data_IF_237938255545
#
_entry.id   IF_237938255545
#
_cell.length_a   1.000
_cell.length_b   1.000
_cell.length_c   1.000
_cell.angle_alpha   90.00
_cell.angle_beta   90.00
_cell.angle_gamma   90.00
#
_symmetry.space_group_name_H-M   'P 1'
#
loop_
_entity.id
_entity.type
_entity.pdbx_description
1 polymer ?
#
# COMPACT_ATOMS: atom_id res chain seq x y z
N UNK A 1 25.46 -5.57 -5.30
CA UNK A 1 24.36 -6.27 -5.62
C UNK A 1 23.36 -6.69 -4.23
N UNK A 2 22.13 -6.20 -4.22
CA UNK A 2 21.58 -6.64 -2.99
C UNK A 2 20.87 -8.08 -3.39
N UNK A 3 21.25 -8.82 -1.99
CA UNK A 3 20.53 -10.14 -2.10
C UNK A 3 19.20 -10.08 -2.45
N UNK A 4 18.75 -10.83 -4.03
CA UNK A 4 17.18 -11.18 -3.87
C UNK A 4 17.03 -11.44 -2.93
N UNK A 5 16.24 -11.04 -1.80
CA UNK A 5 15.06 -11.68 -0.35
C UNK A 5 14.30 -12.31 -1.14
N UNK A 6 14.13 -13.26 -1.39
CA UNK A 6 13.08 -14.18 -1.80
C UNK A 6 11.75 -14.49 -0.74
N UNK A 7 10.95 -12.91 -0.45
CA UNK A 7 9.87 -13.48 0.57
C UNK A 7 9.19 -14.10 0.39
N UNK A 8 8.74 -15.64 0.79
CA UNK A 8 7.89 -16.64 1.00
C UNK A 8 6.66 -16.27 1.55
N UNK A 9 6.42 -15.55 2.75
CA UNK A 9 5.22 -15.07 3.44
C UNK A 9 5.18 -13.86 3.43
N UNK A 10 3.76 -14.07 3.70
CA UNK A 10 3.31 -12.43 3.64
C UNK A 10 4.10 -11.53 5.05
N UNK A 11 4.06 -12.60 6.37
CA UNK A 11 4.98 -12.14 7.51
C UNK A 11 6.57 -11.65 6.97
N UNK A 12 7.50 -12.71 6.29
CA UNK A 12 8.69 -12.17 5.91
C UNK A 12 8.47 -11.01 5.37
N UNK A 13 7.72 -10.40 4.09
CA UNK A 13 7.66 -9.50 3.50
C UNK A 13 7.27 -7.98 3.94
N UNK A 14 6.57 -8.15 5.12
CA UNK A 14 5.56 -7.01 5.63
C UNK A 14 6.86 -6.62 6.35
N UNK A 15 8.22 -6.17 6.98
CA UNK A 15 8.50 -5.68 7.43
C UNK A 15 9.49 -5.08 6.11
N UNK A 16 9.90 -5.73 4.73
CA UNK A 16 10.64 -5.01 3.97
C UNK A 16 9.25 -3.94 3.31
N UNK A 17 7.98 -4.48 3.37
CA UNK A 17 7.07 -3.62 2.70
C UNK A 17 7.46 -2.10 3.45
N UNK A 18 7.01 -2.29 4.93
CA UNK A 18 6.77 -1.06 5.74
C UNK A 18 8.16 0.09 5.30
N UNK A 19 9.12 -0.69 5.20
CA UNK A 19 10.95 -0.22 4.70
C UNK A 19 10.67 0.30 3.42
N UNK A 20 9.95 -0.12 2.75
CA UNK A 20 9.46 0.45 1.64
C UNK A 20 8.81 1.88 1.25
N UNK A 21 7.65 1.97 2.28
CA UNK A 21 6.81 3.14 3.03
C UNK A 21 7.77 3.49 4.50
N UNK A 22 9.09 4.06 4.22
CA UNK A 22 9.34 4.54 5.55
C UNK A 22 8.85 6.25 5.72
N UNK A 23 8.71 6.93 4.69
CA UNK A 23 8.45 8.15 4.97
C UNK A 23 6.69 8.37 4.73
N UNK A 24 6.65 9.09 6.10
CA UNK A 24 5.00 9.35 6.29
C UNK A 24 4.02 9.78 5.40
N UNK A 25 4.67 10.86 4.21
CA UNK A 25 3.73 11.16 3.21
C UNK A 25 3.84 10.10 2.14
N UNK A 26 4.50 9.31 2.12
CA UNK A 26 4.54 8.34 1.26
C UNK A 26 3.09 7.25 1.63
N UNK A 27 3.09 6.81 2.98
CA UNK A 27 2.21 6.47 3.76
C UNK A 27 0.42 6.89 3.90
N UNK A 28 0.86 8.35 3.76
CA UNK A 28 -0.52 9.43 3.79
C UNK A 28 -1.08 9.26 2.46
N UNK A 29 -0.31 9.08 1.53
CA UNK A 29 -0.50 9.22 0.05
C UNK A 29 -1.57 7.69 -0.07
N UNK A 30 -0.69 6.65 -0.08
CA UNK A 30 -1.33 5.57 0.34
C UNK A 30 -2.91 5.10 0.59
N UNK A 31 -2.64 5.77 1.88
CA UNK A 31 -4.04 5.71 2.78
C UNK A 31 -5.28 6.81 2.47
N UNK A 32 -4.57 8.05 1.42
CA UNK A 32 -5.73 8.72 0.11
C UNK A 32 -6.39 7.45 -0.72
N UNK A 33 -5.39 7.34 -1.21
CA UNK A 33 -5.64 6.32 -2.76
C UNK A 33 -6.46 4.99 -2.36
N UNK A 34 -6.15 4.49 -1.04
CA UNK A 34 -7.29 3.58 -0.85
C UNK A 34 -8.61 3.91 -0.60
N UNK A 35 -8.49 5.10 0.50
CA UNK A 35 -9.91 5.54 1.04
C UNK A 35 -10.98 5.86 0.09
N UNK A 36 -9.99 6.83 -1.03
CA UNK A 36 -10.96 7.04 -2.49
C UNK A 36 -11.58 5.84 -3.34
N UNK A 37 -10.02 4.66 -3.55
CA UNK A 37 -10.37 3.55 -3.94
C UNK A 37 -11.71 2.78 -3.22
N UNK A 38 -11.75 2.34 -2.29
CA UNK A 38 -12.76 1.90 -1.49
C UNK A 38 -14.07 2.87 -1.44
N UNK A 39 -14.19 4.37 -1.25
CA UNK A 39 -15.39 4.97 -2.13
C UNK A 39 -15.60 4.53 -3.61
N UNK A 40 -15.49 4.30 -4.35
CA UNK A 40 -15.37 3.97 -5.90
C UNK A 40 -15.95 2.04 -5.73
N UNK A 41 -15.26 1.57 -4.98
CA UNK A 41 -16.01 0.01 -4.57
C UNK A 41 -17.15 0.29 -3.88
N UNK A 42 -17.51 1.13 -3.16
CA UNK A 42 -18.93 1.52 -2.09
C UNK A 42 -19.81 1.71 -3.46
N UNK A 43 -19.48 2.94 -4.58
CA UNK A 43 -20.43 2.79 -5.43
C UNK A 43 -20.46 1.94 -6.33
N UNK A 44 -19.49 0.99 -6.58
CA UNK A 44 -19.78 -0.12 -7.44
C UNK A 44 -20.50 -0.90 -7.15
N UNK A 45 -20.59 -1.14 -6.25
CA UNK A 45 -21.56 -2.26 -5.37
C UNK A 45 -22.99 -1.39 -4.93
N UNK A 46 -22.91 -0.21 -4.36
CA UNK A 46 -24.51 0.69 -4.71
C UNK A 46 -25.37 1.00 -5.72
N UNK A 47 -24.53 0.79 -7.26
CA UNK A 47 -24.97 1.31 -8.42
C UNK A 47 -25.15 0.41 -9.72
N UNK A 48 -24.69 -1.20 -8.53
CA UNK A 48 -24.44 -2.10 -9.64
C UNK A 48 -23.88 -2.20 -10.73
N UNK A 49 -22.72 -0.71 -10.58
CA UNK A 49 -21.98 -0.38 -12.04
C UNK A 49 -20.22 -0.79 -12.12
N UNK A 50 -20.13 -1.77 -12.67
CA UNK A 50 -18.97 -2.20 -12.65
C UNK A 50 -17.60 -1.42 -13.21
N UNK A 51 -17.92 -0.28 -14.14
CA UNK A 51 -17.08 0.93 -14.40
C UNK A 51 -16.68 2.00 -13.42
N UNK A 52 -17.30 2.06 -12.18
CA UNK A 52 -16.65 2.48 -11.13
C UNK A 52 -15.68 1.78 -10.83
N UNK A 53 -14.63 0.53 -10.90
CA UNK A 53 -13.95 0.11 -10.49
C UNK A 53 -12.47 0.16 -11.14
N UNK A 54 -13.21 0.90 -12.14
CA UNK A 54 -11.64 1.67 -12.97
C UNK A 54 -11.32 3.20 -12.22
N UNK A 55 -12.48 3.49 -11.62
CA UNK A 55 -11.94 4.43 -10.12
C UNK A 55 -11.28 4.01 -9.37
N UNK A 56 -11.34 3.03 -8.94
CA UNK A 56 -10.82 2.45 -7.85
C UNK A 56 -9.41 2.08 -8.05
N UNK A 57 -9.14 1.42 -9.33
CA UNK A 57 -8.09 1.19 -9.59
C UNK A 57 -7.18 2.45 -9.77
N UNK A 58 -7.74 3.39 -10.40
CA UNK A 58 -7.02 4.20 -10.81
C UNK A 58 -6.70 4.65 -9.77
N UNK A 59 -7.23 5.59 -8.99
CA UNK A 59 -7.60 6.13 -7.39
C UNK A 59 -5.82 5.45 -6.91
N UNK A 60 -6.31 4.14 -6.32
CA UNK A 60 -4.99 3.61 -6.14
C UNK A 60 -4.06 3.39 -6.42
N UNK A 61 -3.48 3.31 -7.74
CA UNK A 61 -2.18 3.37 -8.44
C UNK A 61 -1.37 4.44 -8.25
N UNK A 62 -3.03 5.65 -8.41
CA UNK A 62 -2.16 7.09 -9.04
C UNK A 62 -1.37 7.62 -7.91
N UNK A 63 -2.10 7.62 -6.47
CA UNK A 63 -1.69 8.17 -5.39
C UNK A 63 -0.52 7.51 -4.55
N UNK A 64 -0.15 5.91 -4.82
CA UNK A 64 0.81 4.78 -4.82
C UNK A 64 1.94 5.24 -5.18
N UNK A 65 1.94 5.44 -6.62
CA UNK A 65 2.96 5.58 -7.40
C UNK A 65 3.77 6.80 -7.54
N UNK A 66 2.66 7.97 -7.11
CA UNK A 66 3.38 9.42 -6.79
C UNK A 66 4.05 9.02 -5.42
N UNK A 67 3.68 8.46 -4.26
CA UNK A 67 4.43 8.49 -2.94
C UNK A 67 5.69 7.65 -3.36
N UNK A 68 5.75 6.49 -4.02
CA UNK A 68 6.65 6.14 -4.35
C UNK A 68 8.30 6.13 -5.20
N UNK A 69 7.41 7.13 -6.54
CA UNK A 69 8.57 7.74 -7.08
C UNK A 69 8.76 8.94 -7.16
N UNK A 70 8.32 9.70 -6.08
CA UNK A 70 8.31 10.95 -5.77
C UNK A 70 8.95 11.59 -4.63
N UNK A 71 8.39 11.04 -3.76
CA UNK A 71 8.61 10.96 -2.32
C UNK A 71 9.72 9.87 -1.74
N UNK A 72 9.63 8.70 -1.85
CA UNK A 72 10.74 7.62 -1.27
C UNK A 72 11.87 7.25 -2.41
N UNK A 73 11.49 7.55 -3.68
CA UNK A 73 12.23 7.55 -4.85
C UNK A 73 12.82 6.11 -4.76
N UNK A 74 11.53 5.40 -4.62
CA UNK A 74 11.91 4.00 -5.17
C UNK A 74 11.23 3.50 -6.45
N UNK A 75 11.19 2.29 -6.37
CA UNK A 75 10.37 1.45 -7.39
C UNK A 75 9.33 0.76 -6.81
N UNK A 76 7.69 0.03 -7.08
CA UNK A 76 7.37 0.05 -6.20
C UNK A 76 7.20 -1.54 -6.77
N UNK A 77 7.24 -2.40 -4.84
CA UNK A 77 7.42 -4.08 -4.47
C UNK A 77 6.89 -4.53 -5.83
N UNK A 78 5.32 -3.47 -5.79
CA UNK A 78 4.63 -4.50 -6.77
C UNK A 78 4.95 -4.91 -7.97
N UNK A 79 6.07 -4.54 -8.39
CA UNK A 79 6.67 -5.17 -10.04
C UNK A 79 6.90 -6.39 -9.32
N UNK A 80 7.53 -6.98 -8.38
CA UNK A 80 8.24 -8.13 -8.07
C UNK A 80 7.60 -9.13 -7.26
N UNK A 81 6.58 -8.54 -6.41
CA UNK A 81 5.93 -9.07 -5.11
C UNK A 81 4.22 -8.59 -5.17
N UNK A 82 3.52 -8.53 -6.47
CA UNK A 82 2.41 -7.90 -7.06
C UNK A 82 0.91 -8.26 -5.61
N UNK A 83 1.12 -9.82 -5.31
CA UNK A 83 0.18 -10.25 -4.15
C UNK A 83 0.26 -9.97 -2.79
N UNK A 84 1.64 -10.09 -2.74
CA UNK A 84 1.95 -9.48 -1.39
C UNK A 84 1.66 -7.89 -0.74
N UNK A 85 2.13 -7.08 -2.25
CA UNK A 85 1.94 -5.99 -2.22
C UNK A 85 0.48 -4.95 -2.05
N UNK A 86 -0.26 -5.73 -2.61
CA UNK A 86 -1.50 -5.71 -2.80
C UNK A 86 -2.08 -6.03 -1.06
N UNK A 87 -1.65 -7.44 -0.71
CA UNK A 87 -2.22 -7.02 0.74
C UNK A 87 -1.96 -6.59 2.21
N UNK A 88 -0.68 -6.39 1.52
CA UNK A 88 0.19 -5.06 2.20
C UNK A 88 -0.56 -4.07 2.18
N UNK A 89 -0.71 -3.53 1.50
CA UNK A 89 -1.59 -2.12 1.27
C UNK A 89 -2.78 -2.20 2.22
N UNK A 90 -3.63 -3.20 2.35
CA UNK A 90 -4.80 -3.03 2.73
C UNK A 90 -3.99 -3.52 4.36
N UNK A 91 -3.38 -4.43 5.02
CA UNK A 91 -2.85 -4.17 6.15
C UNK A 91 -2.45 -3.31 6.52
N UNK A 92 -1.21 -1.88 5.47
CA UNK A 92 -1.44 -0.75 6.20
C UNK A 92 -2.20 0.22 6.67
N UNK A 93 -3.59 0.26 5.59
CA UNK A 93 -4.62 0.78 5.92
C UNK A 93 -5.17 0.67 7.28
N UNK A 94 -5.56 -0.87 7.42
CA UNK A 94 -5.79 -1.37 8.85
C UNK A 94 -5.76 -1.13 9.61
N UNK A 95 -3.74 -1.43 9.80
CA UNK A 95 -3.16 -0.44 10.89
C UNK A 95 -3.30 0.80 10.70
N UNK A 96 -3.48 1.22 10.20
CA UNK A 96 -3.50 2.87 10.49
C UNK A 96 -4.91 3.56 10.82
N UNK A 97 -6.02 2.70 10.47
CA UNK A 97 -7.73 3.29 11.28
C UNK A 97 -7.44 2.40 12.51
N UNK A 98 -7.00 1.56 12.95
CA UNK A 98 -6.48 0.66 14.09
C UNK A 98 -5.66 1.11 14.85
N UNK A 99 -5.05 2.67 14.26
CA UNK A 99 -3.82 3.08 15.35
C UNK A 99 -2.78 2.19 15.87
N UNK A 100 -2.48 0.86 15.06
CA UNK A 100 -1.56 0.04 14.79
C UNK A 100 -0.29 -0.05 14.13
N UNK A 101 -0.13 0.74 13.50
CA UNK A 101 0.68 0.94 12.11
C UNK A 101 1.95 1.91 12.84
N UNK A 102 1.97 2.44 14.03
CA UNK A 102 3.13 2.88 14.79
C UNK A 102 3.79 1.56 15.68
N UNK A 103 3.35 0.62 16.40
CA UNK A 103 3.85 -0.60 16.68
C UNK A 103 4.24 -1.18 15.41
N UNK A 104 4.07 -1.63 14.15
CA UNK A 104 4.45 -2.05 13.50
C UNK A 104 5.09 -1.51 12.46
N UNK A 105 5.62 -0.32 12.43
CA UNK A 105 6.93 0.36 12.20
C UNK A 105 8.05 0.16 12.87
N UNK A 106 7.82 0.26 14.05
CA UNK A 106 9.01 -0.04 14.98
C UNK A 106 9.45 -0.87 15.27
N UNK A 107 8.71 -2.54 15.07
CA UNK A 107 8.75 -3.71 15.29
C UNK A 107 9.59 -3.88 13.95
N UNK A 108 9.34 -2.99 12.58
CA UNK A 108 9.82 -3.16 11.16
C UNK A 108 11.17 -2.24 11.37
N UNK A 109 11.80 -1.79 11.81
CA UNK A 109 13.14 -0.77 12.16
C UNK A 109 12.97 0.93 11.36
N UNK A 110 11.49 1.17 11.20
CA UNK A 110 11.01 2.60 10.38
C UNK A 110 10.86 3.41 11.96
N UNK A 111 11.42 4.96 11.61
CA UNK A 111 11.81 5.64 12.29
C UNK A 111 10.30 6.68 11.86
#
# INVERSE_FOLDING_TARGET
>A
MSQETNYTTLGEFWPFYLREHSNKLNRVLHFIGTSIALGWIISAVAFLNPWYLLGALFSGYLFAWIGHFFIEKNRPATFTYPIKSFLSDWRMFFCTITGQLGKELQKAGVK
#
